data_IF_576195511187
#
_entry.id   IF_576195511187
#
_cell.length_a   1.000
_cell.length_b   1.000
_cell.length_c   1.000
_cell.angle_alpha   90.00
_cell.angle_beta   90.00
_cell.angle_gamma   90.00
#
_symmetry.space_group_name_H-M   'P 1'
#
loop_
_entity.id
_entity.type
_entity.pdbx_description
1 polymer ?
#
# COMPACT_ATOMS: atom_id res chain seq x y z
N UNK A 1 -21.36 5.78 -68.77
CA UNK A 1 -20.51 6.20 -67.98
C UNK A 1 -20.96 6.79 -66.94
N UNK A 2 -21.70 5.63 -65.96
CA UNK A 2 -22.72 6.03 -64.61
C UNK A 2 -21.98 5.87 -63.27
N UNK A 3 -21.17 7.22 -62.77
CA UNK A 3 -20.40 6.94 -61.67
C UNK A 3 -21.37 7.06 -60.34
N UNK A 4 -21.86 6.43 -59.51
CA UNK A 4 -22.32 5.67 -58.66
C UNK A 4 -21.84 6.19 -57.64
N UNK A 5 -21.66 6.94 -56.63
CA UNK A 5 -21.05 7.78 -55.51
C UNK A 5 -21.55 6.77 -54.19
N UNK A 6 -20.41 5.46 -54.09
CA UNK A 6 -21.06 5.03 -52.52
C UNK A 6 -20.34 5.76 -51.61
N UNK A 7 -21.32 6.65 -51.00
CA UNK A 7 -21.15 7.33 -49.56
C UNK A 7 -20.98 6.13 -48.61
N UNK A 8 -19.31 6.71 -47.96
CA UNK A 8 -19.57 5.49 -46.68
C UNK A 8 -19.57 6.24 -45.96
N UNK A 9 -20.82 5.81 -44.66
CA UNK A 9 -20.83 6.04 -43.47
C UNK A 9 -19.91 5.66 -42.59
N UNK A 10 -18.70 6.23 -42.54
CA UNK A 10 -17.61 6.32 -41.09
C UNK A 10 -18.59 6.17 -39.66
N UNK A 11 -19.58 4.97 -39.40
CA UNK A 11 -19.78 5.10 -37.57
C UNK A 11 -18.94 4.91 -37.64
N UNK A 12 -18.09 6.06 -36.44
CA UNK A 12 -17.04 6.13 -35.35
C UNK A 12 -18.02 5.80 -34.36
N UNK A 13 -17.95 4.10 -33.86
CA UNK A 13 -17.66 4.05 -32.62
C UNK A 13 -17.35 4.90 -31.68
N UNK A 14 -18.07 5.57 -31.07
CA UNK A 14 -17.79 6.26 -30.28
C UNK A 14 -17.53 5.47 -28.43
N UNK A 15 -16.63 5.10 -28.53
CA UNK A 15 -16.05 4.50 -27.19
C UNK A 15 -16.60 5.35 -26.17
N UNK A 16 -17.65 4.42 -25.51
CA UNK A 16 -18.18 5.22 -23.90
C UNK A 16 -17.08 5.55 -23.20
N UNK A 17 -16.84 6.92 -22.75
CA UNK A 17 -16.02 7.30 -22.05
C UNK A 17 -16.04 6.65 -20.69
N UNK A 18 -15.17 6.51 -19.98
CA UNK A 18 -14.59 5.68 -18.88
C UNK A 18 -15.56 6.30 -17.78
N UNK A 19 -16.11 5.91 -16.75
CA UNK A 19 -16.81 6.68 -15.64
C UNK A 19 -15.43 6.98 -14.85
N UNK A 20 -15.65 8.17 -13.94
CA UNK A 20 -14.86 8.62 -12.68
C UNK A 20 -15.55 9.05 -11.41
N UNK A 21 -15.07 8.64 -10.42
CA UNK A 21 -15.40 9.15 -9.14
C UNK A 21 -13.85 9.46 -8.05
N UNK A 22 -14.80 10.12 -7.62
CA UNK A 22 -13.60 10.87 -6.76
C UNK A 22 -14.30 11.29 -5.48
N UNK A 23 -13.64 11.16 -4.35
CA UNK A 23 -13.74 11.18 -3.07
C UNK A 23 -13.17 11.30 -2.07
N UNK A 24 -13.17 11.80 -1.17
CA UNK A 24 -11.94 11.91 0.14
C UNK A 24 -12.29 11.43 1.68
N UNK A 25 -11.02 11.13 2.04
CA UNK A 25 -10.81 10.49 3.46
C UNK A 25 -11.91 11.51 4.26
N UNK A 26 -12.34 11.01 6.06
CA UNK A 26 -12.57 11.75 7.01
C UNK A 26 -10.96 12.73 6.73
N UNK A 27 -11.64 13.67 7.78
CA UNK A 27 -10.13 14.87 8.21
C UNK A 27 -9.52 14.15 8.98
N UNK A 28 -7.68 14.25 8.60
CA UNK A 28 -6.66 13.76 9.40
C UNK A 28 -5.95 15.18 10.06
N UNK A 29 -6.36 15.34 11.26
CA UNK A 29 -5.85 16.55 11.85
C UNK A 29 -4.56 16.53 12.78
N UNK A 30 -3.35 17.28 12.00
CA UNK A 30 -2.12 17.41 12.63
C UNK A 30 -1.29 18.43 13.17
N UNK A 31 -0.63 18.20 14.15
CA UNK A 31 0.43 19.50 14.79
C UNK A 31 1.57 19.52 13.78
N UNK A 32 2.37 20.18 13.40
CA UNK A 32 3.38 19.91 13.29
C UNK A 32 4.54 18.92 13.63
N UNK A 33 5.24 18.16 12.84
CA UNK A 33 5.79 16.88 13.34
C UNK A 33 4.98 15.90 13.08
N UNK A 34 3.63 15.81 13.71
CA UNK A 34 2.29 15.02 14.04
C UNK A 34 2.29 13.90 12.71
N UNK A 35 2.46 12.95 13.13
CA UNK A 35 1.93 11.59 12.44
C UNK A 35 -0.03 10.95 12.32
N UNK A 36 0.03 10.41 11.41
CA UNK A 36 -1.32 10.03 10.96
C UNK A 36 -0.43 8.59 9.89
N UNK A 37 -1.26 7.43 10.78
CA UNK A 37 -0.89 6.63 10.27
C UNK A 37 -1.67 4.92 10.53
N UNK A 38 -3.24 5.80 10.05
CA UNK A 38 -4.57 5.42 10.70
C UNK A 38 -5.39 4.88 9.31
N UNK A 39 -6.32 4.00 9.60
CA UNK A 39 -6.99 3.31 8.85
C UNK A 39 -7.95 4.29 8.56
N UNK A 40 -8.61 4.49 7.36
CA UNK A 40 -10.09 5.20 6.87
C UNK A 40 -10.94 4.57 5.53
N UNK A 41 -12.24 4.83 5.91
CA UNK A 41 -13.27 4.07 5.43
C UNK A 41 -13.44 4.88 4.01
N UNK A 42 -13.03 4.24 2.97
CA UNK A 42 -12.83 4.82 0.90
C UNK A 42 -14.31 4.72 0.95
N UNK A 43 -15.52 5.26 0.41
CA UNK A 43 -16.40 5.22 -0.55
C UNK A 43 -16.18 5.17 -1.97
N UNK A 44 -16.41 3.98 -2.59
CA UNK A 44 -16.63 3.49 -3.74
C UNK A 44 -17.92 3.52 -4.43
N UNK A 45 -18.01 3.29 -5.40
CA UNK A 45 -19.58 3.60 -6.69
C UNK A 45 -19.75 2.35 -6.41
N UNK A 46 -21.01 1.13 -6.46
CA UNK A 46 -21.45 -0.12 -6.15
C UNK A 46 -20.73 -0.98 -6.80
N UNK A 47 -20.65 -1.91 -6.45
CA UNK A 47 -20.20 -3.27 -8.07
C UNK A 47 -21.17 -3.84 -7.82
N UNK A 48 -20.72 -5.40 -8.89
CA UNK A 48 -19.55 -5.34 -8.86
C UNK A 48 -18.78 -4.35 -10.59
N UNK A 49 -17.71 -3.54 -10.37
CA UNK A 49 -17.20 -2.96 -11.20
C UNK A 49 -15.89 -3.18 -11.43
N UNK A 50 -15.12 -2.83 -13.08
CA UNK A 50 -14.11 -3.04 -13.34
C UNK A 50 -13.21 -2.35 -13.30
N UNK A 51 -12.53 -1.79 -11.88
CA UNK A 51 -11.39 -0.79 -12.05
C UNK A 51 -10.12 -0.64 -12.42
N UNK A 52 -9.55 0.01 -13.73
CA UNK A 52 -8.66 0.55 -14.70
C UNK A 52 -7.93 2.17 -13.88
N UNK A 53 -7.95 2.27 -12.98
CA UNK A 53 -7.18 3.46 -12.30
C UNK A 53 -7.89 4.04 -10.88
N UNK A 54 -6.65 3.93 -10.17
CA UNK A 54 -6.61 4.44 -8.76
C UNK A 54 -5.56 5.98 -8.62
N UNK A 55 -5.78 6.58 -8.73
CA UNK A 55 -5.18 8.17 -7.93
C UNK A 55 -5.31 8.74 -6.54
N UNK A 56 -4.34 8.42 -5.97
CA UNK A 56 -4.35 9.22 -4.60
C UNK A 56 -3.32 10.84 -4.34
N UNK A 57 -3.78 11.26 -3.45
CA UNK A 57 -3.05 12.60 -2.97
C UNK A 57 -3.31 13.17 -2.08
N UNK A 58 -2.52 14.09 -1.54
CA UNK A 58 -3.07 14.54 0.20
C UNK A 58 -3.42 16.26 -0.57
N UNK A 59 -4.48 16.73 -0.04
CA UNK A 59 -5.14 17.78 -0.06
C UNK A 59 -5.69 18.36 0.92
N UNK A 60 -5.75 19.70 0.84
CA UNK A 60 -6.78 20.42 1.88
C UNK A 60 -7.66 21.07 1.43
N UNK A 61 -8.20 21.24 2.45
CA UNK A 61 -9.70 22.92 1.55
C UNK A 61 -9.00 24.35 2.35
N UNK A 62 -9.13 25.21 1.26
CA UNK A 62 -9.24 26.25 1.84
C UNK A 62 -11.31 26.90 2.22
N UNK A 63 -10.70 28.20 2.95
CA UNK A 63 -12.11 28.36 3.19
C UNK A 63 -13.48 28.55 2.65
N UNK A 64 -13.15 28.82 1.48
CA UNK A 64 -14.43 29.14 0.72
C UNK A 64 -14.51 27.71 -0.17
N UNK A 65 -13.84 26.53 -0.19
CA UNK A 65 -14.36 25.36 -0.09
C UNK A 65 -13.27 25.00 -1.48
N UNK A 66 -12.81 25.43 -1.81
CA UNK A 66 -11.68 25.09 -2.66
C UNK A 66 -10.57 24.46 -2.56
N UNK A 67 -10.27 22.81 -3.27
CA UNK A 67 -9.70 21.67 -2.94
C UNK A 67 -8.01 22.31 -2.99
N UNK A 68 -6.98 22.39 -2.20
CA UNK A 68 -5.78 22.54 -2.79
C UNK A 68 -4.77 21.30 -2.30
N UNK A 69 -4.28 20.97 -3.60
CA UNK A 69 -2.99 19.76 -3.10
C UNK A 69 -1.93 20.47 -2.33
N UNK A 70 -1.61 19.42 -1.86
CA UNK A 70 -0.53 19.82 -0.74
C UNK A 70 0.90 19.53 -1.16
N UNK A 71 1.69 20.53 -1.09
CA UNK A 71 2.89 20.09 -1.46
C UNK A 71 4.00 18.97 -0.68
N UNK A 72 4.70 18.22 -1.01
CA UNK A 72 5.33 17.04 0.06
C UNK A 72 5.92 17.59 1.06
N UNK A 73 6.70 18.89 0.85
CA UNK A 73 7.38 19.11 1.59
C UNK A 73 6.65 20.26 3.12
N UNK A 74 5.27 20.13 2.90
CA UNK A 74 3.94 20.27 3.74
C UNK A 74 3.45 19.32 4.69
N UNK A 75 2.77 17.95 3.35
CA UNK A 75 2.14 16.62 4.24
C UNK A 75 3.31 15.88 3.08
N UNK A 76 3.65 15.23 3.60
CA UNK A 76 4.92 13.84 2.84
C UNK A 76 3.48 12.61 3.33
N UNK A 77 3.46 12.45 1.99
CA UNK A 77 2.27 10.77 2.01
C UNK A 77 3.20 9.56 1.77
N UNK A 78 3.39 9.27 3.35
CA UNK A 78 4.46 8.30 3.09
C UNK A 78 3.92 7.09 2.66
N UNK A 79 2.69 6.21 3.01
CA UNK A 79 1.96 5.51 1.84
C UNK A 79 0.78 5.77 2.41
N UNK A 80 -0.20 5.16 0.97
CA UNK A 80 -1.33 4.49 1.25
C UNK A 80 -1.80 2.92 0.85
N UNK A 81 -2.25 2.49 1.52
CA UNK A 81 -2.31 1.00 1.15
C UNK A 81 -3.90 0.75 1.27
N UNK A 82 -4.81 0.40 0.65
CA UNK A 82 -5.91 -0.05 0.25
C UNK A 82 -6.25 -1.41 0.27
N UNK A 83 -6.98 -1.67 0.86
CA UNK A 83 -7.58 -2.48 1.24
C UNK A 83 -9.59 -3.17 0.97
N UNK A 84 -10.21 -4.14 1.11
CA UNK A 84 -11.64 -4.10 1.33
C UNK A 84 -12.30 -4.93 2.44
N UNK A 85 -13.24 -4.40 3.42
CA UNK A 85 -13.94 -5.34 4.00
C UNK A 85 -14.68 -6.27 3.70
N UNK A 86 -15.18 -6.54 2.28
CA UNK A 86 -16.26 -7.28 2.05
C UNK A 86 -15.87 -8.61 1.83
N UNK A 87 -16.98 -9.84 2.01
CA UNK A 87 -17.17 -10.99 2.60
C UNK A 87 -16.64 -11.81 1.67
N UNK A 88 -16.90 -11.60 0.01
CA UNK A 88 -15.98 -11.76 -0.84
C UNK A 88 -14.45 -12.61 -0.68
N UNK A 89 -14.25 -11.73 0.42
CA UNK A 89 -12.53 -11.42 0.59
C UNK A 89 -12.30 -12.16 2.09
N UNK A 90 -12.86 -12.47 3.05
CA UNK A 90 -13.11 -13.02 3.81
C UNK A 90 -11.84 -14.66 4.28
N UNK A 91 -11.69 -15.20 2.87
CA UNK A 91 -10.58 -15.98 2.79
C UNK A 91 -9.35 -15.96 3.08
N UNK A 92 -9.17 -13.73 2.83
CA UNK A 92 -8.24 -13.57 3.44
C UNK A 92 -7.71 -12.77 4.80
N UNK A 93 -8.88 -13.18 5.58
CA UNK A 93 -9.21 -13.30 7.03
C UNK A 93 -7.84 -14.02 7.99
N UNK A 94 -7.78 -13.26 9.07
CA UNK A 94 -6.46 -14.26 9.28
C UNK A 94 -4.48 -13.87 9.02
N UNK A 95 -4.70 -13.33 7.72
CA UNK A 95 -3.19 -13.29 7.19
C UNK A 95 -2.32 -11.77 7.78
N UNK A 96 -1.83 -11.61 8.58
CA UNK A 96 -1.28 -10.68 9.54
C UNK A 96 -0.40 -9.23 7.98
N UNK A 97 -0.80 -8.39 8.07
CA UNK A 97 0.07 -7.12 7.89
C UNK A 97 0.39 -6.18 9.00
N UNK A 98 1.54 -5.05 8.52
CA UNK A 98 1.89 -4.04 10.14
C UNK A 98 0.46 -3.09 10.13
N UNK A 99 -0.31 -3.59 11.62
CA UNK A 99 -0.95 -2.73 11.73
C UNK A 99 -2.49 -2.26 11.34
N UNK A 100 -2.85 -3.65 10.47
CA UNK A 100 -3.92 -4.14 10.02
C UNK A 100 -5.23 -3.71 11.29
N UNK A 101 -7.02 -3.60 11.08
CA UNK A 101 -7.33 -3.85 11.60
C UNK A 101 -8.12 -4.62 11.56
N UNK A 102 -8.54 -5.56 12.49
CA UNK A 102 -9.89 -6.63 12.57
C UNK A 102 -10.70 -6.48 11.50
N UNK A 103 -11.19 -7.72 10.47
CA UNK A 103 -12.20 -7.82 9.57
C UNK A 103 -11.91 -6.32 7.91
N UNK A 104 -10.55 -6.09 8.01
CA UNK A 104 -10.00 -5.45 6.86
C UNK A 104 -9.57 -7.01 6.05
N UNK A 105 -9.70 -7.10 4.53
CA UNK A 105 -9.09 -8.13 3.89
C UNK A 105 -8.28 -7.19 2.93
N UNK A 106 -7.43 -8.00 2.36
CA UNK A 106 -6.67 -7.47 1.17
C UNK A 106 -7.41 -8.44 -0.51
N UNK A 107 -8.65 -7.07 -0.68
CA UNK A 107 -9.48 -7.49 -1.84
C UNK A 107 -9.08 -6.77 -2.87
N UNK A 108 -8.30 -5.23 -2.78
CA UNK A 108 -8.05 -4.31 -4.23
C UNK A 108 -6.51 -4.47 -3.61
N UNK A 109 -5.82 -4.32 -5.25
CA UNK A 109 -4.38 -4.18 -4.65
C UNK A 109 -3.61 -2.76 -5.09
N UNK A 110 -4.42 -1.55 -4.18
CA UNK A 110 -3.48 -0.59 -4.71
C UNK A 110 -3.23 -0.09 -3.30
N UNK A 111 -1.66 0.57 -3.98
CA UNK A 111 -0.97 1.33 -2.47
C UNK A 111 0.40 1.95 -3.27
N UNK A 112 0.69 3.20 -3.15
CA UNK A 112 1.70 3.78 -3.18
C UNK A 112 1.95 5.12 -2.11
N UNK A 113 3.27 5.78 -2.34
CA UNK A 113 3.61 6.96 -1.17
C UNK A 113 3.63 8.05 -2.33
N UNK A 114 4.76 8.67 -2.24
CA UNK A 114 4.62 10.80 -2.96
C UNK A 114 4.59 9.98 -4.30
N UNK A 115 4.94 9.28 -4.74
CA UNK A 115 4.89 9.08 -6.29
C UNK A 115 3.73 8.52 -7.04
N UNK A 116 2.70 8.53 -6.34
CA UNK A 116 1.05 8.63 -6.21
C UNK A 116 0.61 9.57 -7.25
N UNK A 117 1.27 10.65 -7.11
CA UNK A 117 0.97 11.99 -8.30
C UNK A 117 1.48 12.04 -9.63
N UNK A 118 2.49 11.49 -9.96
CA UNK A 118 3.06 10.94 -11.19
C UNK A 118 2.69 9.71 -11.56
N UNK A 119 2.65 8.89 -10.75
CA UNK A 119 2.47 7.56 -10.96
C UNK A 119 0.70 6.77 -10.51
N UNK A 120 -0.26 7.35 -11.06
CA UNK A 120 -1.56 6.72 -10.47
C UNK A 120 -1.18 5.36 -11.13
N UNK A 121 -2.10 4.32 -10.75
CA UNK A 121 -1.95 3.02 -10.72
C UNK A 121 -3.15 2.97 -11.86
N UNK A 122 -2.30 2.51 -13.05
CA UNK A 122 -3.75 2.31 -14.38
C UNK A 122 -3.47 1.26 -14.92
N UNK A 123 -4.56 0.71 -15.46
CA UNK A 123 -4.65 -0.98 -16.29
C UNK A 123 -5.30 -0.72 -17.63
N UNK A 124 -5.53 -1.48 -18.22
CA UNK A 124 -5.83 -1.26 -19.30
C UNK A 124 -6.65 -2.63 -19.90
N UNK A 125 -7.85 -2.33 -20.60
CA UNK A 125 -8.58 -3.68 -21.13
C UNK A 125 -8.13 -4.58 -21.69
N UNK A 126 -8.25 -5.69 -21.64
CA UNK A 126 -9.16 -6.48 -21.17
C UNK A 126 -8.89 -6.56 -19.35
N UNK A 127 -7.84 -6.28 -18.35
CA UNK A 127 -7.26 -5.80 -17.37
C UNK A 127 -7.82 -5.54 -16.77
N UNK A 128 -8.01 -5.34 -15.26
CA UNK A 128 -8.61 -4.45 -14.42
C UNK A 128 -8.79 -5.35 -13.17
N UNK A 129 -8.75 -4.54 -12.05
CA UNK A 129 -9.15 -5.01 -10.54
C UNK A 129 -10.74 -4.99 -10.42
N UNK A 130 -11.18 -6.57 -10.13
CA UNK A 130 -12.96 -5.81 -9.92
C UNK A 130 -12.93 -5.90 -8.47
N UNK A 131 -14.51 -5.08 -8.14
CA UNK A 131 -14.89 -5.03 -7.08
C UNK A 131 -16.57 -6.35 -7.08
N UNK A 132 -16.43 -6.57 -5.58
CA UNK A 132 -17.76 -7.37 -5.32
C UNK A 132 -18.65 -6.84 -5.73
N UNK A 133 -19.77 -7.92 -6.18
CA UNK A 133 -21.20 -7.36 -6.21
C UNK A 133 -21.86 -6.67 -4.58
N UNK A 134 -22.54 -5.83 -4.72
CA UNK A 134 -22.59 -4.86 -3.56
C UNK A 134 -21.48 -4.26 -2.56
N UNK A 135 -20.53 -4.51 -2.90
CA UNK A 135 -18.98 -3.58 -2.36
C UNK A 135 -19.26 -2.23 -2.81
N UNK A 136 -19.78 -1.64 -1.91
CA UNK A 136 -19.80 0.07 -1.97
C UNK A 136 -18.64 1.01 -0.79
N UNK A 137 -17.70 0.09 -0.12
CA UNK A 137 -16.77 0.92 0.54
C UNK A 137 -15.59 0.00 0.76
N UNK A 138 -14.21 0.74 0.64
CA UNK A 138 -12.82 0.19 0.81
C UNK A 138 -12.70 0.53 2.30
N UNK A 139 -11.28 -0.36 2.41
CA UNK A 139 -10.78 0.31 3.78
C UNK A 139 -8.70 0.60 2.95
N UNK A 140 -8.62 1.58 3.65
CA UNK A 140 -6.94 2.64 3.47
C UNK A 140 -6.48 2.82 4.45
N UNK A 141 -5.13 2.04 4.89
CA UNK A 141 -4.20 2.50 5.35
C UNK A 141 -3.74 4.21 4.93
N UNK A 142 -3.50 5.17 5.63
CA UNK A 142 -3.29 6.40 4.97
C UNK A 142 -2.05 6.90 6.00
N UNK A 143 -0.69 6.83 5.81
CA UNK A 143 -0.03 7.25 6.35
C UNK A 143 1.21 8.30 6.15
N UNK A 144 0.58 9.46 6.85
CA UNK A 144 1.19 10.90 6.25
C UNK A 144 2.06 11.52 7.40
N UNK A 145 2.65 12.52 7.12
CA UNK A 145 3.44 13.86 7.96
C UNK A 145 3.54 14.97 7.48
N UNK A 146 3.12 15.75 8.86
CA UNK A 146 2.53 17.15 8.72
C UNK A 146 4.29 17.67 8.87
N UNK A 147 5.14 17.84 7.95
CA UNK A 147 6.37 18.79 7.69
C UNK A 147 6.35 20.43 7.44
N UNK A 148 5.04 20.55 7.30
CA UNK A 148 5.22 22.46 7.33
C UNK A 148 5.61 22.93 8.12
N UNK A 149 6.60 24.44 7.34
CA UNK A 149 7.10 25.14 8.32
C UNK A 149 8.64 24.63 8.67
N UNK A 150 9.18 22.98 8.55
CA UNK A 150 10.11 22.70 8.13
C UNK A 150 11.23 23.09 7.42
N UNK A 151 12.53 23.16 7.51
CA UNK A 151 13.71 23.32 6.73
C UNK A 151 13.48 21.87 5.95
N UNK A 152 14.10 22.22 5.08
CA UNK A 152 14.21 20.44 3.83
C UNK A 152 14.77 19.56 4.27
N UNK A 153 16.10 20.13 5.32
CA UNK A 153 16.67 18.98 6.46
C UNK A 153 15.62 18.54 7.61
N UNK A 154 15.27 19.22 7.99
CA UNK A 154 14.30 18.39 9.20
C UNK A 154 13.34 17.32 8.11
N UNK A 155 12.42 18.30 7.44
CA UNK A 155 11.52 17.58 6.23
C UNK A 155 11.90 16.24 6.16
N UNK A 156 13.48 16.26 5.69
CA UNK A 156 13.57 15.18 5.11
C UNK A 156 14.10 13.68 6.09
N UNK A 157 14.53 14.51 7.14
CA UNK A 157 15.22 13.79 8.54
C UNK A 157 13.31 13.17 8.77
N UNK A 158 12.30 13.80 9.12
CA UNK A 158 11.08 13.24 9.27
C UNK A 158 10.46 12.36 8.29
N UNK A 159 10.79 12.02 7.10
CA UNK A 159 10.79 11.44 6.35
C UNK A 159 10.82 9.72 6.59
N UNK A 160 12.14 9.70 7.16
CA UNK A 160 13.23 8.14 7.24
C UNK A 160 12.20 7.88 9.25
N UNK A 161 11.40 8.35 9.87
CA UNK A 161 10.90 8.29 10.85
C UNK A 161 11.96 7.22 12.14
N UNK A 162 12.65 8.76 12.44
CA UNK A 162 13.69 8.22 13.38
C UNK A 162 12.78 8.05 14.52
N UNK A 163 13.48 7.36 15.50
CA UNK A 163 12.57 6.85 16.60
C UNK A 163 13.56 7.99 17.75
N UNK A 164 12.26 8.74 18.27
CA UNK A 164 12.11 10.05 19.45
C UNK A 164 12.12 9.77 21.50
N UNK A 165 12.46 9.74 21.75
CA UNK A 165 11.96 9.79 23.25
C UNK A 165 10.90 9.55 24.05
N UNK A 166 10.14 9.54 22.71
CA UNK A 166 8.86 9.47 23.05
C UNK A 166 8.26 7.75 22.96
N UNK A 167 9.54 6.98 22.15
CA UNK A 167 8.89 5.83 21.61
C UNK A 167 9.75 4.98 23.02
N UNK A 168 8.74 3.62 22.99
CA UNK A 168 9.30 2.37 24.03
C UNK A 168 10.08 1.09 23.82
N UNK A 169 11.09 1.31 24.41
CA UNK A 169 11.94 -0.14 23.74
C UNK A 169 11.78 -0.60 25.15
N UNK A 170 11.21 -0.97 26.04
CA UNK A 170 10.69 -1.92 27.13
C UNK A 170 10.13 -3.16 26.44
N UNK A 171 10.72 -4.04 27.17
CA UNK A 171 9.86 -5.86 27.04
C UNK A 171 10.62 -6.27 25.85
N UNK A 172 11.70 -6.01 25.44
CA UNK A 172 11.80 -6.40 23.72
C UNK A 172 11.33 -6.30 22.84
N UNK A 173 10.18 -4.86 22.80
CA UNK A 173 9.05 -4.64 22.01
C UNK A 173 9.62 -2.90 21.56
N UNK A 174 9.43 -2.82 20.47
CA UNK A 174 9.33 -1.23 20.13
C UNK A 174 7.59 -0.95 19.86
N UNK A 175 7.82 0.11 20.76
CA UNK A 175 6.00 0.72 21.17
C UNK A 175 5.12 -0.65 21.30
N UNK A 176 5.49 -1.31 22.16
CA UNK A 176 4.81 -2.78 22.64
C UNK A 176 4.61 -3.66 21.39
N UNK A 177 5.40 -3.36 20.07
CA UNK A 177 4.92 -4.11 18.99
C UNK A 177 6.32 -5.22 19.18
N UNK A 178 6.27 -6.14 19.18
CA UNK A 178 7.70 -7.50 18.94
C UNK A 178 8.24 -7.29 17.71
N UNK A 179 9.50 -6.81 17.46
CA UNK A 179 9.90 -6.65 16.36
C UNK A 179 9.74 -8.44 15.39
N UNK A 180 8.73 -7.87 14.41
CA UNK A 180 8.20 -9.29 13.83
C UNK A 180 9.09 -9.66 12.47
N UNK A 181 9.57 -9.15 12.27
CA UNK A 181 10.81 -9.16 10.49
C UNK A 181 11.91 -10.00 11.21
N UNK A 182 12.16 -11.09 10.25
CA UNK A 182 12.92 -12.25 10.21
C UNK A 182 13.88 -11.48 9.22
N UNK A 183 15.22 -11.04 9.21
CA UNK A 183 16.31 -10.67 8.39
C UNK A 183 16.50 -11.38 7.42
N UNK A 184 16.61 -11.27 6.16
CA UNK A 184 17.36 -11.71 5.20
C UNK A 184 18.79 -12.11 5.21
N UNK A 185 19.53 -13.14 5.29
CA UNK A 185 20.70 -12.94 4.95
C UNK A 185 22.25 -11.90 4.84
N UNK A 186 21.66 -11.07 4.18
CA UNK A 186 22.13 -9.77 3.62
C UNK A 186 22.17 -9.08 4.74
N UNK A 187 20.38 -8.27 5.33
CA UNK A 187 20.47 -7.74 6.16
C UNK A 187 20.94 -7.92 7.79
N UNK A 188 21.05 -9.55 7.85
CA UNK A 188 21.77 -10.03 8.70
C UNK A 188 23.57 -9.24 8.93
N UNK A 189 23.97 -9.70 8.00
CA UNK A 189 25.10 -9.61 7.34
C UNK A 189 25.66 -8.02 7.47
N UNK A 190 25.04 -7.45 6.77
CA UNK A 190 25.23 -5.42 7.05
C UNK A 190 24.65 -4.65 8.01
N UNK A 191 24.20 -5.84 9.50
CA UNK A 191 23.41 -5.01 10.60
C UNK A 191 23.44 -4.15 10.78
N UNK A 192 22.05 -4.52 9.78
CA UNK A 192 21.00 -3.69 9.80
C UNK A 192 20.14 -3.08 10.89
N UNK A 193 19.49 -2.41 11.15
CA UNK A 193 19.17 -1.77 12.51
C UNK A 193 17.90 -2.12 12.57
N UNK A 194 17.19 -2.81 11.41
CA UNK A 194 15.78 -3.15 11.38
C UNK A 194 15.46 -4.88 12.50
N UNK A 195 16.96 -5.66 11.94
CA UNK A 195 16.99 -6.52 12.49
C UNK A 195 16.77 -7.14 14.38
N UNK A 196 17.45 -6.15 15.02
CA UNK A 196 17.13 -6.25 16.52
C UNK A 196 16.55 -4.60 16.94
N UNK A 197 15.49 -5.30 18.10
CA UNK A 197 15.19 -3.86 18.84
C UNK A 197 15.81 -3.36 19.50
N UNK A 198 17.44 -4.45 19.66
CA UNK A 198 18.30 -3.21 20.76
C UNK A 198 18.67 -2.44 20.08
N UNK A 199 18.95 -2.56 18.27
CA UNK A 199 20.11 -1.63 17.60
C UNK A 199 18.44 -0.44 16.89
N UNK A 200 17.03 -0.91 16.72
CA UNK A 200 16.79 -0.27 16.15
C UNK A 200 16.16 1.55 15.87
N UNK A 201 16.54 2.27 14.86
CA UNK A 201 16.87 3.81 14.92
C UNK A 201 15.65 4.61 14.43
N UNK A 202 15.20 4.07 13.38
CA UNK A 202 14.04 4.87 12.54
C UNK A 202 13.26 3.32 11.63
N UNK A 203 12.06 4.01 11.41
CA UNK A 203 11.07 3.51 10.69
C UNK A 203 10.03 3.07 10.90
N UNK A 204 9.14 2.32 10.04
CA UNK A 204 7.42 1.58 10.42
C UNK A 204 7.04 1.64 11.64
N UNK A 205 7.85 1.30 12.71
CA UNK A 205 7.76 1.23 14.06
C UNK A 205 7.51 2.58 15.52
N UNK A 206 8.48 3.43 14.86
CA UNK A 206 8.81 4.63 15.20
C UNK A 206 7.67 5.87 14.51
N UNK A 207 6.30 5.16 13.56
CA UNK A 207 5.70 6.10 12.80
C UNK A 207 3.81 5.94 12.92
N UNK A 208 4.04 5.60 14.38
CA UNK A 208 2.33 5.61 14.58
C UNK A 208 1.63 6.79 14.48
N UNK A 209 0.13 6.32 14.24
CA UNK A 209 -0.42 8.06 14.65
C UNK A 209 -0.45 8.17 16.02
N UNK A 210 -0.27 9.47 15.97
CA UNK A 210 -0.63 10.50 17.10
C UNK A 210 1.28 10.74 18.12
N UNK A 211 2.50 9.88 17.60
CA UNK A 211 3.87 9.79 17.15
C UNK A 211 3.93 11.33 16.55
N UNK A 212 5.66 11.94 16.95
CA UNK A 212 6.35 13.05 16.40
C UNK A 212 7.79 12.50 15.59
N UNK A 213 7.41 12.66 14.08
CA UNK A 213 8.65 12.43 13.66
C UNK A 213 9.86 13.35 13.85
N UNK A 214 10.37 13.86 14.88
CA UNK A 214 11.42 14.44 15.43
C UNK A 214 10.94 14.21 16.77
N UNK A 215 11.96 15.03 17.89
CA UNK A 215 11.98 15.16 18.65
C UNK A 215 11.70 16.69 19.03
N UNK A 216 10.51 17.60 20.05
CA UNK A 216 9.87 18.54 19.36
C UNK A 216 10.43 19.82 19.72
N UNK A 217 11.60 19.91 20.59
CA UNK A 217 12.67 20.96 20.64
C UNK A 217 13.50 21.00 19.24
N UNK A 218 13.07 19.90 18.66
CA UNK A 218 14.07 20.05 17.17
C UNK A 218 12.68 20.72 16.01
N UNK A 219 11.79 20.45 16.42
CA UNK A 219 10.55 21.68 15.70
C UNK A 219 11.09 22.95 15.34
N UNK A 220 10.86 23.14 14.76
CA UNK A 220 10.37 24.88 14.36
C UNK A 220 9.46 25.65 15.65
N UNK A 221 10.18 26.53 15.85
CA UNK A 221 9.14 27.64 16.90
C UNK A 221 8.62 29.26 16.50
N UNK A 222 8.17 29.37 16.38
CA UNK A 222 7.03 28.96 17.00
C UNK A 222 5.85 27.89 16.29
N UNK A 223 5.61 27.14 16.90
CA UNK A 223 4.79 25.84 16.05
C UNK A 223 3.77 26.73 14.79
N UNK A 224 3.64 26.31 13.64
CA UNK A 224 2.49 26.70 13.05
C UNK A 224 0.85 26.09 13.55
N UNK A 225 -0.30 27.01 13.02
CA UNK A 225 -1.67 26.42 13.47
C UNK A 225 -1.22 24.42 12.85
N UNK A 226 -2.64 24.26 13.45
CA UNK A 226 -2.75 22.61 13.12
C UNK A 226 -3.34 22.55 11.81
N UNK A 227 -2.71 21.95 11.05
CA UNK A 227 -3.51 21.61 9.54
C UNK A 227 -4.67 20.18 9.70
N UNK A 228 -5.15 20.39 8.60
CA UNK A 228 -6.69 19.71 7.93
C UNK A 228 -6.26 18.77 6.80
N UNK A 229 -5.71 18.06 6.64
CA UNK A 229 -5.61 17.34 5.38
C UNK A 229 -6.46 15.78 5.04
N UNK A 230 -6.55 15.74 3.82
CA UNK A 230 -7.51 14.60 3.25
C UNK A 230 -6.62 14.37 2.14
N UNK A 231 -6.57 12.33 2.47
CA UNK A 231 -6.37 12.10 0.79
C UNK A 231 -7.70 11.95 0.08
N UNK A 232 -7.39 12.77 -1.06
CA UNK A 232 -8.32 12.70 -2.07
C UNK A 232 -7.83 11.13 -2.83
N UNK A 233 -8.91 10.76 -3.79
CA UNK A 233 -8.59 9.40 -4.54
C UNK A 233 -9.46 9.50 -5.54
N UNK A 234 -8.99 9.28 -6.50
CA UNK A 234 -10.19 9.34 -7.79
C UNK A 234 -9.64 7.84 -8.64
N UNK A 235 -11.14 7.31 -9.21
CA UNK A 235 -11.53 5.60 -9.40
C UNK A 235 -12.33 5.99 -10.77
N UNK A 236 -11.18 5.41 -11.48
CA UNK A 236 -11.60 5.78 -13.11
C UNK A 236 -12.31 3.67 -12.96
N UNK A 237 -13.37 3.50 -13.90
CA UNK A 237 -13.93 2.66 -13.57
C UNK A 237 -15.05 2.08 -15.24
N UNK A 238 -15.61 1.00 -15.44
CA UNK A 238 -16.23 0.36 -16.20
C UNK A 238 -16.48 -0.43 -15.59
N UNK A 239 -18.76 -0.91 -16.48
CA UNK A 239 -18.91 -2.08 -16.40
C UNK A 239 -17.98 -3.58 -16.59
N UNK A 240 -18.37 -4.56 -15.65
CA UNK A 240 -17.47 -6.02 -15.95
C UNK A 240 -18.13 -6.48 -17.52
N UNK A 241 -17.12 -6.63 -18.15
CA UNK A 241 -17.64 -7.66 -19.51
C UNK A 241 -17.09 -8.77 -19.17
N UNK A 242 -17.85 -10.31 -20.41
CA UNK A 242 -16.97 -11.24 -20.56
C UNK A 242 -15.77 -11.24 -20.92
N UNK A 243 -15.07 -10.59 -21.27
CA UNK A 243 -13.86 -10.56 -22.18
C UNK A 243 -12.99 -10.13 -20.63
N UNK A 244 -13.26 -9.06 -20.02
CA UNK A 244 -12.53 -8.44 -19.07
C UNK A 244 -11.58 -9.49 -18.59
N UNK A 245 -9.96 -9.43 -17.80
CA UNK A 245 -9.58 -10.48 -16.84
C UNK A 245 -9.37 -9.80 -15.48
N UNK A 246 -10.03 -10.46 -14.81
CA UNK A 246 -9.67 -9.87 -13.10
C UNK A 246 -8.19 -9.98 -12.96
N UNK A 247 -7.31 -8.79 -12.08
CA UNK A 247 -6.23 -8.79 -12.02
C UNK A 247 -6.13 -8.86 -10.52
N UNK A 248 -5.26 -9.28 -10.03
CA UNK A 248 -4.92 -9.15 -8.42
C UNK A 248 -3.20 -8.93 -7.99
N UNK A 249 -2.54 -8.62 -6.99
CA UNK A 249 -1.39 -8.40 -6.53
C UNK A 249 -0.35 -9.75 -6.84
N UNK A 250 0.83 -10.10 -7.03
CA UNK A 250 1.37 -11.38 -6.77
C UNK A 250 1.68 -11.16 -5.26
N UNK A 251 2.17 -12.47 -4.89
CA UNK A 251 2.52 -12.92 -3.21
C UNK A 251 3.75 -12.08 -2.57
N UNK A 252 4.31 -11.29 -3.59
CA UNK A 252 5.88 -11.03 -3.81
C UNK A 252 5.77 -9.60 -4.34
N UNK A 253 6.95 -8.55 -3.72
CA UNK A 253 8.23 -8.62 -4.02
C UNK A 253 8.96 -7.71 -3.37
N UNK A 254 9.13 -8.18 -1.83
CA UNK A 254 10.63 -7.18 -0.99
C UNK A 254 12.18 -7.49 -1.33
N UNK A 255 12.48 -6.37 -1.34
CA UNK A 255 14.00 -6.47 -1.63
C UNK A 255 14.59 -7.39 -0.26
N UNK A 256 13.87 -6.79 0.71
CA UNK A 256 14.73 -7.14 1.92
C UNK A 256 14.15 -8.41 2.52
N UNK A 257 13.54 -9.88 1.52
CA UNK A 257 13.51 -10.98 1.72
C UNK A 257 13.83 -11.97 1.13
N UNK A 258 13.53 -12.80 1.15
CA UNK A 258 14.07 -14.33 0.36
C UNK A 258 13.20 -15.34 0.16
N UNK A 259 13.88 -16.53 -0.24
CA UNK A 259 12.58 -17.50 -0.79
C UNK A 259 11.63 -18.37 0.39
N UNK A 260 12.38 -18.10 1.31
CA UNK A 260 11.85 -18.43 3.08
C UNK A 260 10.71 -17.66 3.90
N UNK A 261 11.72 -16.14 3.71
CA UNK A 261 10.82 -14.83 4.24
C UNK A 261 10.04 -13.46 3.36
N UNK A 262 8.98 -13.48 3.58
CA UNK A 262 8.67 -12.37 2.81
C UNK A 262 9.39 -10.79 2.88
N UNK A 263 10.27 -10.70 4.05
CA UNK A 263 11.24 -9.44 4.34
C UNK A 263 10.58 -8.63 5.14
N UNK A 264 11.45 -7.50 6.25
CA UNK A 264 11.38 -6.59 6.53
C UNK A 264 10.29 -5.67 6.39
N UNK A 265 9.89 -5.46 5.35
CA UNK A 265 8.99 -4.35 4.48
C UNK A 265 9.95 -3.06 4.23
N UNK A 266 10.40 -2.18 5.55
CA UNK A 266 11.67 -1.48 6.17
C UNK A 266 13.01 -2.39 5.99
N UNK A 267 13.98 -1.24 5.54
CA UNK A 267 15.14 -1.54 6.10
C UNK A 267 16.21 -0.14 6.02
N UNK A 268 17.19 -0.16 6.36
CA UNK A 268 18.43 0.62 6.83
C UNK A 268 19.42 0.86 5.63
N UNK A 269 19.69 2.07 5.21
CA UNK A 269 20.92 2.38 4.15
C UNK A 269 21.79 2.63 4.68
N UNK A 270 23.02 2.00 5.14
CA UNK A 270 24.43 2.18 6.13
C UNK A 270 24.93 3.69 5.10
N UNK A 271 25.80 4.32 5.38
CA UNK A 271 26.59 5.13 5.47
C UNK A 271 27.39 4.87 4.47
N UNK A 272 28.11 4.95 3.02
CA UNK A 272 29.35 4.44 2.50
C UNK A 272 30.56 4.83 3.05
N UNK A 273 31.39 4.15 3.15
CA UNK A 273 32.70 4.81 2.68
C UNK A 273 33.31 4.36 1.28
N UNK A 274 33.63 5.69 1.01
CA UNK A 274 33.62 6.14 -0.65
C UNK A 274 35.37 5.98 -0.98
N UNK A 275 35.87 5.53 0.01
CA UNK A 275 37.45 4.69 -0.60
C UNK A 275 37.15 3.42 -0.70
N UNK A 276 36.21 2.75 -0.10
CA UNK A 276 36.07 1.28 -0.78
C UNK A 276 34.62 1.04 -1.65
N UNK A 277 33.83 2.11 -1.74
CA UNK A 277 32.89 2.03 -2.50
C UNK A 277 32.32 3.60 -2.98
N UNK A 278 33.36 4.52 -4.16
CA UNK A 278 33.41 5.24 -4.64
C UNK A 278 32.39 6.30 -5.14
N UNK A 279 31.20 5.04 -5.71
CA UNK A 279 29.90 5.30 -6.13
C UNK A 279 29.00 5.29 -5.14
N UNK A 280 28.88 5.31 -4.32
CA UNK A 280 28.05 5.44 -2.42
C UNK A 280 26.76 4.70 -3.13
N UNK A 281 26.61 3.51 -3.92
CA UNK A 281 25.64 2.93 -4.22
C UNK A 281 25.47 1.70 -2.96
N UNK A 282 24.44 1.77 -2.39
CA UNK A 282 23.88 0.49 -1.46
C UNK A 282 23.21 -0.61 -2.48
N UNK A 283 23.31 -1.48 -2.65
CA UNK A 283 22.51 -2.63 -3.18
C UNK A 283 22.18 -3.93 -2.26
N UNK A 284 21.12 -3.89 -2.60
CA UNK A 284 20.30 -5.14 -1.97
C UNK A 284 18.96 -5.96 -2.62
N UNK A 285 19.47 -7.52 -2.74
CA UNK A 285 19.20 -8.04 -3.47
C UNK A 285 18.19 -9.58 -3.03
N UNK A 286 17.26 -9.75 -3.52
CA UNK A 286 16.26 -10.93 -2.86
C UNK A 286 15.99 -11.79 -4.14
N UNK A 287 14.96 -12.92 -3.49
CA UNK A 287 15.29 -13.88 -4.33
C UNK A 287 13.75 -14.48 -3.97
N UNK A 288 12.87 -14.45 -4.64
CA UNK A 288 11.40 -14.63 -4.15
C UNK A 288 10.73 -14.93 -5.36
N UNK A 289 9.84 -15.97 -4.83
CA UNK A 289 8.67 -17.07 -5.97
C UNK A 289 8.01 -16.12 -6.32
N UNK A 290 6.80 -15.96 -7.72
CA UNK A 290 5.32 -15.12 -7.83
C UNK A 290 4.26 -15.15 -6.91
N UNK A 291 4.02 -16.42 -6.30
CA UNK A 291 3.60 -16.94 -5.55
C UNK A 291 1.82 -16.91 -6.22
N UNK A 292 0.99 -17.84 -4.90
CA UNK A 292 -0.76 -17.74 -5.67
C UNK A 292 -0.98 -16.37 -4.83
N UNK A 293 -2.05 -15.66 -5.51
CA UNK A 293 -2.81 -14.86 -5.21
C UNK A 293 -3.00 -13.96 -4.08
N UNK A 294 -3.19 -13.16 -5.40
CA UNK A 294 -3.71 -11.44 -3.91
C UNK A 294 -2.80 -11.20 -2.71
N UNK A 295 -1.60 -11.26 -2.95
CA UNK A 295 -1.06 -10.74 -1.19
C UNK A 295 0.37 -10.06 -1.45
N UNK A 296 0.29 -9.28 -1.54
CA UNK A 296 1.35 -7.71 -1.69
C UNK A 296 1.92 -7.54 -0.42
N UNK A 297 1.71 -7.46 0.82
CA UNK A 297 3.04 -7.80 1.40
C UNK A 297 2.62 -8.96 3.09
N UNK A 298 2.35 -10.65 2.85
CA UNK A 298 1.99 -11.05 3.69
C UNK A 298 3.27 -11.61 4.73
N UNK A 299 3.12 -11.62 5.67
CA UNK A 299 4.47 -11.81 6.73
C UNK A 299 4.20 -13.20 7.41
N UNK A 300 3.79 -14.24 6.82
CA UNK A 300 3.45 -15.56 7.27
C UNK A 300 4.68 -16.87 6.69
N UNK A 301 4.64 -17.60 7.77
CA UNK A 301 5.70 -18.66 7.32
C UNK A 301 4.84 -19.99 6.08
N UNK A 302 3.77 -19.95 5.48
CA UNK A 302 3.36 -21.08 4.88
C UNK A 302 3.35 -20.41 3.40
N UNK A 303 4.70 -20.70 2.78
CA UNK A 303 4.39 -21.31 0.95
C UNK A 303 3.79 -22.40 1.19
N UNK A 304 2.48 -22.53 0.76
CA UNK A 304 2.03 -23.28 -0.17
C UNK A 304 1.67 -22.68 -1.70
N UNK A 305 2.34 -23.50 -2.15
CA UNK A 305 2.69 -23.23 -3.40
C UNK A 305 2.19 -23.88 -4.13
N UNK A 306 1.17 -23.10 -4.50
CA UNK A 306 0.31 -23.42 -6.34
C UNK A 306 0.96 -23.30 -7.11
N UNK A 307 1.11 -24.07 -7.99
CA UNK A 307 1.85 -24.48 -8.96
C UNK A 307 0.91 -24.02 -10.72
N UNK A 308 0.55 -22.59 -11.34
CA UNK A 308 -0.22 -22.34 -12.04
C UNK A 308 0.11 -21.15 -12.97
N UNK A 309 0.11 -21.11 -14.21
CA UNK A 309 0.55 -20.32 -15.07
C UNK A 309 -0.61 -19.02 -14.39
N UNK A 310 0.44 -17.96 -14.86
CA UNK A 310 -0.16 -16.00 -14.43
C UNK A 310 0.14 -15.58 -16.16
N UNK A 311 -0.50 -14.35 -15.78
CA UNK A 311 -0.14 -13.41 -16.91
C UNK A 311 0.55 -12.09 -15.90
N UNK A 312 2.11 -11.72 -16.05
CA UNK A 312 2.45 -10.17 -15.37
C UNK A 312 2.17 -9.14 -16.83
N UNK A 313 0.87 -8.20 -15.80
CA UNK A 313 0.42 -7.13 -17.10
C UNK A 313 1.05 -6.16 -16.58
N UNK A 314 1.38 -5.86 -15.25
CA UNK A 314 1.93 -4.30 -15.23
C UNK A 314 2.66 -4.51 -14.07
N UNK A 315 4.00 -3.99 -13.85
CA UNK A 315 4.73 -4.00 -12.61
C UNK A 315 5.32 -2.49 -12.14
N UNK A 316 5.42 -2.01 -10.98
CA UNK A 316 6.03 -0.58 -10.83
C UNK A 316 6.52 -1.30 -8.86
N UNK A 317 7.73 0.16 -8.98
CA UNK A 317 8.17 -0.49 -7.56
C UNK A 317 7.68 0.73 -7.04
N UNK A 318 8.01 0.39 -5.34
CA UNK A 318 7.54 1.53 -4.22
C UNK A 318 8.86 1.95 -3.59
N UNK A 319 9.68 2.84 -3.84
CA UNK A 319 10.91 3.08 -3.00
C UNK A 319 10.69 4.61 -2.52
N UNK A 320 11.41 4.47 -1.00
CA UNK A 320 11.68 5.72 -0.33
C UNK A 320 12.68 6.94 -1.41
N UNK A 321 12.46 7.92 -0.38
CA UNK A 321 14.05 8.75 -0.67
C UNK A 321 15.19 8.36 -0.66
N UNK A 322 16.12 8.86 -1.61
CA UNK A 322 17.65 8.24 -1.93
C UNK A 322 17.49 7.04 -2.76
N UNK A 323 16.63 6.54 -2.78
CA UNK A 323 15.94 5.43 -4.08
C UNK A 323 16.77 5.71 -5.26
N UNK A 324 17.48 5.03 -6.12
CA UNK A 324 17.89 5.24 -7.45
C UNK A 324 17.35 4.52 -8.34
N UNK A 325 16.25 3.18 -8.11
CA UNK A 325 15.92 2.13 -8.45
C UNK A 325 15.73 1.20 -8.21
N UNK A 326 14.41 0.18 -8.86
CA UNK A 326 14.40 -1.27 -8.43
C UNK A 326 14.53 -2.02 -9.74
N UNK A 327 14.62 -3.21 -9.69
CA UNK A 327 14.67 -3.84 -10.82
C UNK A 327 14.86 -5.40 -10.46
N UNK A 328 13.96 -5.66 -11.71
CA UNK A 328 13.30 -7.07 -11.62
C UNK A 328 13.47 -8.14 -12.26
N UNK A 329 14.08 -9.03 -12.59
CA UNK A 329 14.70 -10.32 -13.39
C UNK A 329 14.16 -11.49 -13.09
N UNK A 330 13.76 -12.26 -14.24
CA UNK A 330 13.60 -14.05 -14.38
C UNK A 330 14.84 -14.19 -13.74
N UNK A 331 15.23 -15.06 -12.64
CA UNK A 331 15.72 -15.44 -11.89
C UNK A 331 16.80 -16.35 -12.64
N UNK A 332 15.83 -17.26 -13.49
CA UNK A 332 16.47 -18.69 -14.46
C UNK A 332 17.17 -17.87 -15.58
N UNK A 333 16.50 -17.09 -16.16
CA UNK A 333 17.04 -16.93 -17.29
C UNK A 333 17.78 -15.62 -17.39
N UNK A 334 17.60 -15.04 -16.35
CA UNK A 334 18.38 -13.44 -16.45
C UNK A 334 18.10 -12.70 -17.01
N UNK A 335 16.66 -12.69 -17.45
CA UNK A 335 16.15 -11.89 -18.18
C UNK A 335 15.56 -10.38 -17.43
N UNK A 336 16.24 -8.93 -17.55
CA UNK A 336 15.56 -8.19 -17.18
C UNK A 336 13.73 -7.81 -17.25
N UNK A 337 12.98 -8.13 -16.71
CA UNK A 337 11.88 -8.31 -16.77
C UNK A 337 11.23 -6.67 -16.63
N UNK A 338 11.71 -6.02 -15.90
CA UNK A 338 11.02 -4.46 -15.57
C UNK A 338 12.48 -3.47 -14.77
N UNK A 339 12.47 -2.37 -15.12
CA UNK A 339 13.43 -1.40 -14.47
C UNK A 339 11.78 -0.53 -13.74
N UNK A 340 11.96 -0.40 -12.56
CA UNK A 340 10.85 1.38 -12.08
C UNK A 340 12.32 1.79 -11.43
N UNK A 341 12.07 3.11 -11.54
CA UNK A 341 13.27 4.65 -11.36
C UNK A 341 12.54 5.27 -10.82
N UNK A 342 13.02 6.12 -9.61
CA UNK A 342 12.05 7.41 -9.39
C UNK A 342 12.60 8.85 -9.87
N UNK A 343 11.61 9.36 -10.35
CA UNK A 343 11.70 10.41 -11.06
C UNK A 343 11.51 11.77 -9.56
N UNK A 344 12.46 12.16 -9.18
CA UNK A 344 12.64 13.73 -8.30
C UNK A 344 12.18 14.70 -9.32
N UNK A 345 11.64 15.76 -8.17
CA UNK A 345 11.43 17.01 -8.60
C UNK A 345 12.60 17.90 -8.85
N UNK A 346 12.19 18.94 -9.52
CA UNK A 346 13.03 19.79 -9.19
C UNK A 346 13.05 21.33 -9.13
N UNK A 347 10.84 21.89 -8.45
CA UNK A 347 10.57 22.69 -8.57
C UNK A 347 10.05 22.82 -6.45
N UNK A 348 9.04 23.86 -6.85
CA UNK A 348 8.15 23.95 -5.70
C UNK A 348 6.55 23.96 -5.54
N UNK A 349 6.33 23.09 -6.54
CA UNK A 349 4.70 23.37 -6.90
C UNK A 349 4.34 21.42 -6.14
N UNK A 350 3.26 21.16 -5.90
CA UNK A 350 2.52 20.27 -5.68
C UNK A 350 3.26 19.36 -6.84
N UNK A 351 3.36 17.98 -6.56
CA UNK A 351 3.98 17.35 -7.47
C UNK A 351 5.13 17.20 -8.33
N UNK A 352 5.96 18.20 -8.21
CA UNK A 352 7.33 18.77 -8.32
C UNK A 352 8.21 19.23 -7.75
N UNK A 353 8.21 19.01 -6.65
CA UNK A 353 8.80 19.36 -5.31
C UNK A 353 10.25 18.52 -5.23
N UNK A 354 11.62 19.89 -5.22
CA UNK A 354 12.92 19.76 -4.70
C UNK A 354 13.22 18.26 -4.23
N UNK A 355 13.79 17.51 -4.62
CA UNK A 355 14.35 16.37 -3.34
C UNK A 355 13.33 15.82 -2.83
N UNK A 356 12.15 15.53 -3.44
CA UNK A 356 11.35 14.40 -3.16
C UNK A 356 11.01 13.67 -4.50
N UNK A 357 10.52 11.83 -4.36
CA UNK A 357 10.01 11.28 -5.43
C UNK A 357 8.92 12.07 -5.15
N UNK A 358 8.45 12.14 -6.68
CA UNK A 358 7.03 12.48 -7.72
C UNK A 358 6.51 11.40 -8.35
N UNK A 359 7.26 10.36 -9.08
CA UNK A 359 6.76 9.30 -9.71
C UNK A 359 7.78 8.63 -9.51
N UNK A 360 7.54 6.89 -10.16
CA UNK A 360 8.28 6.16 -10.63
C UNK A 360 7.85 5.46 -11.47
N UNK A 361 9.12 4.96 -12.87
CA UNK A 361 8.79 4.35 -13.99
C UNK A 361 7.86 2.83 -13.60
N UNK A 362 7.02 2.71 -14.40
CA UNK A 362 6.26 1.26 -14.73
C UNK A 362 6.63 0.77 -16.18
N UNK A 363 5.93 -0.70 -15.73
CA UNK A 363 6.24 -1.59 -17.00
C UNK A 363 5.01 -2.69 -17.45
N UNK A 364 4.04 -1.64 -18.21
CA UNK A 364 2.68 -2.10 -18.89
C UNK A 364 3.17 -3.17 -19.65
N UNK A 365 3.29 -4.75 -19.45
CA UNK A 365 3.41 -5.18 -20.91
C UNK A 365 2.41 -5.93 -21.70
N UNK A 366 2.72 -5.61 -22.84
CA UNK A 366 1.57 -6.29 -24.43
C UNK A 366 2.71 -6.94 -25.02
N UNK A 367 2.41 -8.05 -25.37
CA UNK A 367 1.79 -9.11 -25.25
C UNK A 367 2.36 -9.20 -23.30
N UNK A 368 1.03 -9.49 -22.40
CA UNK A 368 1.33 -9.74 -21.10
C UNK A 368 2.41 -11.12 -21.03
N UNK A 369 3.82 -10.92 -20.22
CA UNK A 369 4.58 -11.79 -19.60
C UNK A 369 3.76 -13.42 -19.28
N UNK A 370 3.70 -14.44 -19.84
CA UNK A 370 3.97 -15.73 -19.04
C UNK A 370 4.93 -16.15 -18.27
N UNK A 371 4.36 -16.49 -16.93
CA UNK A 371 5.17 -17.22 -15.71
C UNK A 371 4.44 -18.52 -15.15
N UNK A 372 5.03 -18.79 -14.27
CA UNK A 372 4.25 -19.75 -13.01
C UNK A 372 4.39 -19.18 -12.19
N UNK A 373 3.59 -19.33 -10.68
CA UNK A 373 3.32 -19.01 -9.80
C UNK A 373 4.87 -19.47 -9.22
N UNK A 374 5.06 -20.31 -9.85
CA UNK A 374 6.50 -21.13 -8.76
C UNK A 374 8.13 -20.85 -9.20
N UNK A 375 7.88 -19.66 -10.32
CA UNK A 375 9.15 -18.90 -10.96
C UNK A 375 9.78 -18.23 -9.97
N UNK A 376 11.32 -18.07 -9.95
CA UNK A 376 11.73 -17.18 -8.99
C UNK A 376 12.11 -15.66 -10.03
N UNK A 377 11.21 -14.66 -9.15
CA UNK A 377 12.03 -13.07 -9.51
C UNK A 377 12.99 -13.11 -8.37
N UNK A 378 14.53 -12.53 -8.64
CA UNK A 378 15.44 -11.65 -8.61
C UNK A 378 15.21 -10.29 -8.66
N UNK A 379 15.12 -9.52 -7.18
CA UNK A 379 14.85 -8.66 -7.01
C UNK A 379 16.13 -7.78 -6.80
N UNK A 380 16.66 -6.56 -7.13
CA UNK A 380 17.32 -5.66 -7.25
C UNK A 380 17.30 -4.52 -7.06
N UNK A 381 17.35 -3.37 -5.32
CA UNK A 381 16.85 -2.56 -5.08
C UNK A 381 18.66 -1.50 -4.97
N UNK A 382 18.52 -0.37 -5.62
CA UNK A 382 19.77 0.53 -5.27
C UNK A 382 19.25 1.99 -4.62
N UNK A 383 19.89 2.56 -3.55
CA UNK A 383 20.13 4.01 -2.63
C UNK A 383 21.06 4.23 -2.68
N UNK A 384 21.14 5.74 -2.82
CA UNK A 384 22.30 6.67 -2.15
C UNK A 384 22.53 6.37 -1.13
N UNK A 385 23.81 6.07 -0.75
CA UNK A 385 23.93 5.95 0.42
C UNK A 385 25.42 6.76 1.06
N UNK A 386 25.50 8.07 0.41
CA UNK A 386 26.43 9.06 0.63
C UNK A 386 25.98 9.82 2.19
N UNK A 387 24.68 9.55 2.28
CA UNK A 387 24.17 9.73 4.20
C UNK A 387 23.36 8.38 4.28
N UNK A 388 23.15 8.11 5.65
CA UNK A 388 22.61 6.64 6.36
C UNK A 388 21.32 7.40 6.24
N UNK A 389 20.24 6.24 5.72
CA UNK A 389 18.99 6.30 5.41
C UNK A 389 18.29 5.32 6.76
N UNK A 390 16.90 5.80 7.86
CA UNK A 390 16.14 4.53 7.97
C UNK A 390 15.07 4.57 7.53
N UNK A 391 14.82 3.35 7.27
CA UNK A 391 13.29 2.72 7.34
C UNK A 391 12.60 2.90 5.22
N UNK A 392 14.03 2.56 4.67
CA UNK A 392 13.66 2.42 3.28
C UNK A 392 12.58 1.52 2.62
N UNK A 393 11.84 1.70 1.94
CA UNK A 393 11.01 0.40 1.17
C UNK A 393 12.35 0.15 -0.28
N UNK A 394 11.21 -1.08 -0.45
CA UNK A 394 12.26 -1.49 -1.52
C UNK A 394 11.00 -2.96 -2.08
N UNK A 395 9.87 -2.66 -2.73
CA UNK A 395 8.72 -3.51 -3.09
C UNK A 395 8.21 -3.05 -4.09
N UNK A 396 7.36 -4.34 -5.29
CA UNK A 396 6.91 -4.37 -6.33
C UNK A 396 5.88 -4.45 -6.09
N UNK A 397 4.87 -3.83 -6.95
CA UNK A 397 3.77 -3.94 -7.10
C UNK A 397 3.36 -4.81 -8.67
N UNK A 398 3.42 -5.97 -8.09
CA UNK A 398 2.91 -6.57 -9.30
C UNK A 398 1.38 -7.37 -9.71
N UNK A 399 1.03 -6.69 -11.10
CA UNK A 399 -0.48 -6.84 -11.55
C UNK A 399 -0.37 -8.31 -12.23
N UNK A 400 -0.83 -9.24 -11.91
CA UNK A 400 -1.19 -10.55 -12.42
C UNK A 400 -2.03 -10.85 -12.67
N UNK A 401 -2.50 -11.65 -13.59
CA UNK A 401 -4.19 -12.38 -14.12
C UNK A 401 -3.85 -13.67 -14.04
N UNK A 402 -4.60 -14.83 -14.28
CA UNK A 402 -5.20 -16.11 -13.83
C UNK A 402 -5.11 -16.57 -16.04
N UNK A 403 -3.95 -17.42 -16.35
CA UNK A 403 -4.29 -17.89 -17.90
C UNK A 403 -5.29 -18.85 -17.85
N UNK A 404 -6.71 -17.71 -18.73
CA UNK A 404 -7.72 -18.57 -19.06
C UNK A 404 -7.29 -19.01 -20.35
N UNK A 405 -7.78 -20.45 -19.73
CA UNK A 405 -7.31 -22.00 -21.12
C UNK A 405 -8.54 -21.14 -22.66
N UNK A 406 -7.86 -21.29 -23.77
CA UNK A 406 -8.52 -21.10 -24.87
C UNK A 406 -9.99 -21.31 -25.22
N UNK A 407 -10.47 -22.60 -24.49
CA UNK A 407 -11.33 -23.69 -24.69
C UNK A 407 -12.75 -22.70 -23.92
N UNK A 408 -12.46 -21.89 -22.94
CA UNK A 408 -14.01 -21.21 -22.37
C UNK A 408 -14.76 -20.00 -22.83
N UNK A 409 -14.56 -19.85 -24.30
CA UNK A 409 -15.37 -19.21 -24.55
C UNK A 409 -16.80 -19.25 -25.58
N UNK A 410 -17.29 -20.34 -25.01
CA UNK A 410 -17.91 -21.36 -25.59
C UNK A 410 -18.85 -21.80 -23.89
N UNK A 411 -19.49 -20.81 -24.02
CA UNK A 411 -21.17 -21.05 -23.16
C UNK A 411 -21.08 -21.90 -21.80
N UNK A 412 -21.22 -21.27 -20.57
CA UNK A 412 -21.85 -22.15 -19.34
C UNK A 412 -22.81 -20.81 -18.55
N UNK A 413 -24.15 -21.12 -19.21
CA UNK A 413 -25.75 -20.49 -18.51
C UNK A 413 -25.36 -20.52 -17.11
N UNK A 414 -25.60 -19.74 -16.58
CA UNK A 414 -26.38 -19.40 -14.97
C UNK A 414 -27.01 -21.45 -14.64
N UNK A 415 -26.19 -22.00 -13.32
CA UNK A 415 -27.36 -22.85 -12.71
C UNK A 415 -27.31 -22.48 -11.18
N UNK A 416 -28.65 -21.93 -11.52
CA UNK A 416 -29.23 -21.95 -10.31
C UNK A 416 -29.18 -22.84 -9.35
N UNK A 417 -28.77 -22.76 -7.88
CA UNK A 417 -29.16 -23.96 -6.79
C UNK A 417 -30.12 -23.29 -6.01
N UNK A 418 -30.95 -23.75 -6.11
CA UNK A 418 -32.04 -23.82 -4.98
C UNK A 418 -31.98 -24.80 -3.18
N UNK A 419 -32.68 -24.17 -2.47
CA UNK A 419 -32.64 -24.71 -0.97
C UNK A 419 -32.75 -26.06 -0.64
N UNK A 420 -32.12 -26.57 0.15
CA UNK A 420 -32.76 -27.63 1.57
C UNK A 420 -32.63 -26.96 2.88
N UNK A 421 -33.66 -27.50 3.67
CA UNK A 421 -33.26 -27.19 4.91
C UNK A 421 -33.21 -28.14 6.40
N UNK A 422 -33.03 -26.90 7.00
CA UNK A 422 -33.35 -27.41 8.65
C UNK A 422 -32.89 -28.58 9.26
N UNK A 423 -31.98 -28.67 10.42
CA UNK A 423 -32.47 -29.66 11.55
C UNK A 423 -32.18 -28.80 12.76
N UNK A 424 -32.55 -29.11 13.90
CA UNK A 424 -32.13 -28.11 15.17
C UNK A 424 -32.26 -28.88 16.57
N UNK A 425 -31.62 -28.19 17.43
CA UNK A 425 -31.39 -28.46 18.77
C UNK A 425 -30.20 -29.21 19.80
N UNK A 426 -30.34 -29.04 20.88
CA UNK A 426 -30.72 -28.16 21.87
C UNK A 426 -29.70 -27.10 22.40
N UNK A 427 -29.39 -26.28 23.21
CA UNK A 427 -28.67 -25.50 24.53
C UNK A 427 -28.61 -26.51 25.91
N UNK A 428 -27.75 -25.72 26.13
CA UNK A 428 -27.29 -26.33 27.81
C UNK A 428 -26.46 -25.30 28.19
N UNK A 429 -27.19 -24.43 29.31
CA UNK A 429 -26.70 -23.49 29.90
C UNK A 429 -26.26 -23.48 31.59
N UNK A 430 -24.84 -23.09 31.56
CA UNK A 430 -24.54 -23.18 33.15
C UNK A 430 -24.05 -21.61 33.74
N UNK A 431 -24.50 -21.24 34.92
CA UNK A 431 -24.30 -19.95 35.33
C UNK A 431 -23.13 -19.54 36.12
N UNK A 432 -23.14 -18.08 36.26
CA UNK A 432 -21.89 -17.64 36.66
C UNK A 432 -21.03 -17.51 37.90
N UNK A 433 -20.38 -17.24 38.70
CA UNK A 433 -19.70 -16.70 39.45
C UNK A 433 -19.26 -15.50 39.67
N UNK A 434 -19.49 -14.36 40.91
CA UNK A 434 -19.25 -13.45 40.89
C UNK A 434 -18.11 -12.55 40.96
N UNK A 435 -16.76 -13.46 40.83
CA UNK A 435 -15.82 -13.17 41.48
C UNK A 435 -14.74 -12.16 40.04
N UNK A 436 -15.47 -12.73 38.64
CA UNK A 436 -14.62 -11.98 37.91
C UNK A 436 -15.39 -10.73 37.48
N UNK A 437 -16.11 -10.06 38.31
CA UNK A 437 -16.73 -8.51 38.12
C UNK A 437 -15.36 -7.45 38.30
N UNK A 438 -14.66 -7.73 39.31
CA UNK A 438 -13.78 -6.83 39.62
C UNK A 438 -12.48 -7.06 38.92
N UNK A 439 -11.61 -7.95 38.48
CA UNK A 439 -10.95 -8.11 37.69
C UNK A 439 -11.09 -7.38 36.24
N UNK A 440 -12.48 -7.71 35.46
CA UNK A 440 -12.99 -7.14 34.26
C UNK A 440 -12.81 -5.29 34.73
N UNK A 441 -13.20 -5.24 35.70
CA UNK A 441 -13.04 -3.61 35.87
C UNK A 441 -11.92 -2.55 35.80
N UNK A 442 -10.84 -3.68 36.39
CA UNK A 442 -9.50 -3.11 36.37
C UNK A 442 -9.07 -3.67 35.25
N UNK A 443 -9.24 -4.46 34.33
CA UNK A 443 -8.52 -4.86 32.88
C UNK A 443 -9.40 -3.67 31.96
N UNK A 444 -10.71 -3.47 32.33
CA UNK A 444 -11.28 -2.82 31.36
C UNK A 444 -10.79 -0.76 31.05
N UNK A 445 -10.19 -1.18 32.49
CA UNK A 445 -9.63 0.87 32.44
C UNK A 445 -8.13 0.85 32.31
N UNK A 446 -7.44 -0.49 32.11
CA UNK A 446 -5.89 -0.17 31.65
C UNK A 446 -6.29 -0.89 30.53
N UNK A 447 -7.13 -1.77 29.36
CA UNK A 447 -7.66 -1.79 28.23
C UNK A 447 -7.85 -0.11 27.85
N UNK A 448 -9.19 0.15 28.51
CA UNK A 448 -9.66 1.53 28.13
C UNK A 448 -8.41 2.57 28.37
N UNK A 449 -7.43 2.92 29.02
CA UNK A 449 -6.12 3.54 28.88
C UNK A 449 -5.06 3.28 27.94
N UNK A 450 -5.03 2.02 27.50
CA UNK A 450 -4.62 1.22 26.09
C UNK A 450 -5.41 1.60 24.85
N UNK A 451 -6.82 1.66 24.80
CA UNK A 451 -7.37 2.01 23.75
C UNK A 451 -7.49 3.69 23.44
N UNK A 452 -7.25 4.30 24.63
CA UNK A 452 -6.97 6.10 24.70
C UNK A 452 -5.95 6.26 24.24
N UNK A 453 -4.71 5.35 24.58
CA UNK A 453 -3.86 5.59 23.76
C UNK A 453 -3.55 4.94 22.64
N UNK A 454 -4.43 4.11 21.76
CA UNK A 454 -4.30 3.78 20.39
C UNK A 454 -5.24 4.15 19.40
N UNK A 455 -5.33 4.75 20.06
CA UNK A 455 -6.37 6.27 18.99
C UNK A 455 -7.28 6.04 18.01
N UNK A 456 -7.74 4.64 18.13
CA UNK A 456 -8.87 3.87 16.83
C UNK A 456 -10.54 4.49 17.53
N UNK A 457 -10.71 5.47 17.29
CA UNK A 457 -12.12 6.36 17.15
C UNK A 457 -12.87 5.13 16.81
N UNK A 458 -14.11 4.33 16.54
CA UNK A 458 -15.16 3.85 16.21
C UNK A 458 -14.91 4.83 14.43
N UNK A 459 -14.74 3.70 13.63
CA UNK A 459 -14.90 4.74 11.96
C UNK A 459 -16.63 4.89 11.94
N UNK A 460 -16.83 6.25 12.32
CA UNK A 460 -18.25 6.07 12.01
C UNK A 460 -18.70 6.58 10.95
N UNK A 461 -19.63 5.62 10.38
CA UNK A 461 -19.61 5.34 9.05
C UNK A 461 -20.39 6.73 8.16
N UNK A 462 -20.93 7.79 8.89
CA UNK A 462 -22.05 8.17 8.34
C UNK A 462 -21.31 9.69 7.95
N UNK A 463 -20.43 10.61 8.01
CA UNK A 463 -19.87 11.47 7.60
C UNK A 463 -18.55 11.93 6.33
N UNK A 464 -18.67 11.70 5.61
CA UNK A 464 -17.76 11.33 4.27
C UNK A 464 -18.70 12.95 3.37
N UNK A 465 -18.11 13.54 3.07
CA UNK A 465 -18.69 14.70 2.20
C UNK A 465 -18.51 14.12 1.05
N UNK A 466 -19.74 14.52 -0.14
CA UNK A 466 -19.66 13.80 -1.32
C UNK A 466 -20.00 15.09 -2.07
N UNK A 467 -19.23 15.37 -3.25
CA UNK A 467 -19.68 16.24 -4.52
C UNK A 467 -20.77 15.50 -4.89
N UNK A 468 -21.78 15.98 -5.77
CA UNK A 468 -22.01 15.17 -6.61
C UNK A 468 -22.77 15.85 -7.41
#
# INVERSE_FOLDING_TARGET
MKFTSVLIAFLGAVAAERKSFTAYTQPITLEQGGISNAFHVLKIPKGPIAVYRFAGDIVEFAADGTVIPTPNYDAYLHHHVVGSRHERYASQDGKWTPMKPKGAYRGVGFGAGTEARGTPQEFYFPYAFFTAEGEDEWIANVHIINTRKMTPAQAHRCLECPCTAEDDFSNGTINGVENPHECSPQLLHDNNTVCSFETYTGGLWCCNTGEFCLEKNELPTPAPATSTYYMRYTIEYDDIKPENRELYLAGCCDASGDLVHHGAVEYDVPKCDPSVNPGCVYTISARQHVGQGNMVFDLGNDYVQDDREVELVYAVGHQHRAGLGIHLYNDTTDELLCSSVPTYGNGTVAGNEDGYVIAMSTCTFNPPRRMRTTDVLRIVASYDSTTAHTGVMSLWYLAIADVVPAAETTTKGLATSADVASTSWPTLGVAASAAAVAAVIVAAVMVYRRQARQGYDQVDSEKTPMQQ
#
